data_IF_332981643778
#
_entry.id   IF_332981643778
#
_cell.length_a   1.000
_cell.length_b   1.000
_cell.length_c   1.000
_cell.angle_alpha   90.00
_cell.angle_beta   90.00
_cell.angle_gamma   90.00
#
_symmetry.space_group_name_H-M   'P 1'
#
loop_
_entity.id
_entity.type
_entity.pdbx_description
1 polymer ?
#
# COMPACT_ATOMS: atom_id res chain seq x y z
N UNK A 1 13.78 6.50 -6.92
CA UNK A 1 13.20 8.03 -7.09
C UNK A 1 11.23 7.51 -6.63
N UNK A 2 10.87 6.75 -6.26
CA UNK A 2 9.64 5.95 -6.22
C UNK A 2 8.71 6.73 -5.64
N UNK A 3 9.03 7.62 -4.67
CA UNK A 3 7.64 8.68 -4.20
C UNK A 3 7.82 9.75 -5.06
N UNK A 4 8.71 10.27 -5.64
CA UNK A 4 8.65 11.10 -6.25
C UNK A 4 7.43 11.30 -7.74
N UNK A 5 7.70 9.37 -8.10
CA UNK A 5 6.45 9.40 -8.92
C UNK A 5 5.19 9.10 -8.48
N UNK A 6 5.08 8.60 -7.64
CA UNK A 6 3.94 8.33 -6.45
C UNK A 6 3.22 9.85 -6.40
N UNK A 7 4.18 10.91 -6.22
CA UNK A 7 3.44 12.28 -5.72
C UNK A 7 2.84 12.73 -6.98
N UNK A 8 3.58 12.37 -8.58
CA UNK A 8 2.68 13.16 -9.28
C UNK A 8 1.72 12.67 -10.00
N UNK A 9 1.64 11.27 -9.54
CA UNK A 9 -0.17 10.53 -9.55
C UNK A 9 -1.13 11.24 -8.74
N UNK A 10 -2.36 11.62 -9.70
CA UNK A 10 -3.60 12.15 -9.25
C UNK A 10 -4.52 11.08 -8.48
N UNK A 11 -4.74 9.68 -9.51
CA UNK A 11 -5.82 8.86 -9.76
C UNK A 11 -4.97 7.55 -8.90
N UNK A 12 -5.87 6.90 -7.79
CA UNK A 12 -5.32 6.06 -7.31
C UNK A 12 -4.86 4.45 -7.78
N UNK A 13 -5.83 4.20 -8.88
CA UNK A 13 -5.32 2.91 -10.26
C UNK A 13 -3.79 3.18 -10.37
N UNK A 14 -3.10 4.41 -10.56
CA UNK A 14 -1.83 4.63 -10.58
C UNK A 14 -1.20 4.12 -10.05
N UNK A 15 -1.09 4.79 -8.59
CA UNK A 15 -0.36 3.66 -7.43
C UNK A 15 -0.18 2.44 -7.43
N UNK A 16 -1.54 1.54 -7.54
CA UNK A 16 -1.38 0.35 -7.67
C UNK A 16 -0.66 -0.29 -9.19
N UNK A 17 -1.06 0.55 -10.22
CA UNK A 17 0.04 -0.13 -11.62
C UNK A 17 2.05 0.20 -11.65
N UNK A 18 2.02 1.01 -10.52
CA UNK A 18 2.89 1.79 -10.58
C UNK A 18 3.90 0.91 -9.65
N UNK A 19 3.17 0.41 -8.63
CA UNK A 19 3.25 -0.37 -7.21
C UNK A 19 3.21 -2.01 -7.77
N UNK A 20 2.95 -2.21 -8.90
CA UNK A 20 2.97 -3.72 -9.37
C UNK A 20 1.70 -4.12 -8.33
N UNK A 21 0.48 -3.70 -7.71
CA UNK A 21 0.02 -4.16 -6.93
C UNK A 21 -1.24 -4.24 -7.90
N UNK A 22 -2.07 -5.70 -7.67
CA UNK A 22 -3.22 -5.65 -8.29
C UNK A 22 -4.57 -5.66 -7.55
N UNK A 23 -5.39 -5.23 -7.99
CA UNK A 23 -6.47 -4.81 -7.28
C UNK A 23 -8.09 -4.65 -8.12
N UNK A 24 -9.12 -4.42 -7.16
CA UNK A 24 -10.44 -4.71 -8.19
C UNK A 24 -10.59 -3.22 -8.21
N UNK A 25 -11.38 -3.50 -9.68
CA UNK A 25 -11.64 -1.68 -9.64
C UNK A 25 -12.68 -1.46 -9.33
N UNK A 26 -13.73 -2.28 -8.85
CA UNK A 26 -14.96 -2.09 -8.15
C UNK A 26 -14.69 -1.66 -6.83
N UNK A 27 -13.70 -1.90 -5.84
CA UNK A 27 -13.37 -1.78 -4.53
C UNK A 27 -12.75 -0.11 -5.15
N UNK A 28 -11.74 0.37 -6.15
CA UNK A 28 -10.92 1.29 -5.76
C UNK A 28 -12.17 2.26 -6.65
N UNK A 29 -13.09 1.94 -7.84
CA UNK A 29 -13.87 3.13 -7.96
C UNK A 29 -14.43 3.89 -6.51
N UNK A 30 -15.00 3.29 -5.91
CA UNK A 30 -15.69 3.51 -4.33
C UNK A 30 -15.16 4.12 -3.34
N UNK A 31 -14.11 3.55 -2.94
CA UNK A 31 -13.04 3.92 -1.91
C UNK A 31 -11.87 4.29 -1.84
N UNK A 32 -11.43 5.02 -3.34
CA UNK A 32 -10.00 5.54 -3.90
C UNK A 32 -9.77 6.77 -3.22
N UNK A 33 -10.69 7.76 -2.46
CA UNK A 33 -10.50 8.49 -1.79
C UNK A 33 -9.72 8.57 -0.23
N UNK A 34 -10.46 7.48 0.11
CA UNK A 34 -10.44 6.39 1.31
C UNK A 34 -8.77 5.29 1.32
N UNK A 35 -8.30 4.98 0.44
CA UNK A 35 -7.52 4.12 -0.27
C UNK A 35 -6.53 4.88 0.18
N UNK A 36 -6.59 6.58 -1.00
CA UNK A 36 -5.09 7.18 -0.69
C UNK A 36 -5.44 7.82 0.49
N UNK A 37 -6.30 8.14 1.19
CA UNK A 37 -5.82 9.01 2.81
C UNK A 37 -5.82 8.06 3.33
N UNK A 38 -5.86 6.97 3.54
CA UNK A 38 -4.93 5.73 4.31
C UNK A 38 -3.81 5.61 4.20
N UNK A 39 -3.14 5.29 2.86
CA UNK A 39 -2.32 5.21 2.50
C UNK A 39 -1.43 6.17 2.72
N UNK A 40 -1.71 7.63 2.72
CA UNK A 40 -0.65 8.96 3.29
C UNK A 40 -0.77 9.02 4.61
N UNK A 41 -1.72 8.56 5.43
CA UNK A 41 -1.62 8.49 7.22
C UNK A 41 -0.02 7.37 7.17
N UNK A 42 -0.41 6.34 6.64
CA UNK A 42 0.33 5.29 6.77
C UNK A 42 2.37 5.43 6.31
N UNK A 43 2.01 5.77 5.19
CA UNK A 43 3.21 6.77 4.89
C UNK A 43 3.88 7.57 5.93
N UNK A 44 3.05 8.47 6.36
CA UNK A 44 3.84 9.15 7.16
C UNK A 44 4.06 8.80 8.93
N UNK A 45 3.40 8.08 9.17
CA UNK A 45 3.83 6.96 10.22
C UNK A 45 4.91 6.04 9.95
N UNK A 46 5.34 5.87 9.36
CA UNK A 46 6.76 4.91 9.08
C UNK A 46 7.49 5.51 8.22
N UNK A 47 8.48 5.44 9.04
CA UNK A 47 10.31 6.14 8.97
C UNK A 47 10.20 5.76 7.81
N UNK A 48 10.89 5.83 6.77
CA UNK A 48 11.56 5.63 5.30
C UNK A 48 12.97 6.50 6.20
N UNK A 49 13.05 6.75 6.71
CA UNK A 49 14.75 7.86 6.42
C UNK A 49 15.95 6.86 6.57
N UNK A 50 16.86 7.22 5.74
CA UNK A 50 17.78 5.98 5.17
C UNK A 50 17.41 4.86 4.82
N UNK A 51 16.46 4.59 4.41
CA UNK A 51 16.17 3.08 3.54
C UNK A 51 16.12 3.64 2.35
N UNK A 52 16.94 2.78 1.56
CA UNK A 52 17.16 2.60 -0.07
C UNK A 52 15.87 2.48 -1.15
N UNK A 53 16.39 2.83 -2.60
CA UNK A 53 15.41 2.79 -3.32
C UNK A 53 13.83 1.80 -3.25
N UNK A 54 14.66 0.83 -2.90
CA UNK A 54 13.80 -0.71 -3.25
C UNK A 54 13.24 -0.79 -1.56
N UNK A 55 13.55 -0.60 -0.72
CA UNK A 55 13.24 -1.08 0.82
C UNK A 55 11.91 0.66 0.89
N UNK A 56 12.01 1.81 -0.11
CA UNK A 56 11.05 2.62 0.19
C UNK A 56 9.95 2.11 -0.84
N UNK A 57 10.25 1.49 -1.44
CA UNK A 57 9.45 1.27 -2.35
C UNK A 57 8.36 0.19 -2.16
N UNK A 58 9.42 -0.56 -1.73
CA UNK A 58 8.56 -2.16 -0.39
C UNK A 58 7.42 -1.97 0.30
N UNK A 59 7.82 -0.41 1.33
CA UNK A 59 7.36 -0.07 2.10
C UNK A 59 6.02 0.72 1.55
N UNK A 60 6.09 1.09 0.35
CA UNK A 60 5.10 2.38 -0.50
C UNK A 60 4.06 1.25 -0.69
N UNK A 61 4.33 -0.01 -1.09
CA UNK A 61 3.72 -0.76 -1.26
C UNK A 61 3.03 -2.01 -0.02
N UNK A 62 3.48 -2.56 0.96
CA UNK A 62 3.15 -2.52 1.58
C UNK A 62 1.91 -1.70 2.21
N UNK A 63 2.05 -0.59 2.42
CA UNK A 63 1.26 0.57 3.26
C UNK A 63 -0.39 0.70 2.10
N UNK A 64 0.17 0.68 0.78
CA UNK A 64 -1.35 0.66 -0.23
C UNK A 64 -1.79 -0.56 0.00
N UNK A 65 -1.30 -1.99 0.32
CA UNK A 65 -1.77 -3.30 0.66
C UNK A 65 -2.61 -2.70 1.80
N UNK A 66 -2.28 -2.85 2.69
CA UNK A 66 -2.82 -1.86 4.01
C UNK A 66 -3.85 -1.72 4.15
N UNK A 67 -3.49 -0.39 3.51
CA UNK A 67 -5.00 0.25 3.24
C UNK A 67 -6.16 0.25 2.24
N UNK A 68 -5.60 -0.73 1.20
CA UNK A 68 -6.62 -1.14 0.07
C UNK A 68 -7.95 -2.45 0.57
N UNK A 69 -6.54 -3.38 1.75
CA UNK A 69 -6.89 -4.35 2.45
C UNK A 69 -8.51 -3.93 3.42
N UNK A 70 -7.77 -3.05 4.11
CA UNK A 70 -9.23 -2.63 5.52
C UNK A 70 -10.39 -1.94 5.00
N UNK A 71 -10.33 -1.35 3.57
CA UNK A 71 -11.56 -1.06 3.22
C UNK A 71 -12.55 -2.35 1.99
N UNK A 72 -11.63 -3.21 1.68
CA UNK A 72 -12.10 -4.23 0.97
C UNK A 72 -12.91 -5.54 1.80
N UNK A 73 -11.74 -5.57 3.25
CA UNK A 73 -12.60 -6.50 3.52
C UNK A 73 -14.22 -6.06 4.47
N UNK A 74 -13.80 -4.58 4.86
CA UNK A 74 -14.81 -3.96 4.94
C UNK A 74 -16.45 -4.21 4.21
N UNK A 75 -16.00 -4.58 2.68
CA UNK A 75 -16.93 -4.88 1.89
C UNK A 75 -17.40 -6.18 1.00
N UNK A 76 -17.46 -7.24 2.06
CA UNK A 76 -17.00 -8.54 1.59
C UNK A 76 -16.57 -8.80 0.46
N UNK A 77 -15.68 -7.98 0.13
CA UNK A 77 -14.66 -8.50 -0.98
C UNK A 77 -14.04 -9.41 -0.54
N UNK A 78 -13.74 -10.50 -1.23
CA UNK A 78 -13.04 -12.22 -0.92
C UNK A 78 -11.55 -11.34 -0.94
N UNK A 79 -10.64 -10.50 -0.45
CA UNK A 79 -9.76 -10.21 -0.09
C UNK A 79 -8.54 -11.09 -0.42
N UNK A 80 -7.71 -11.49 -0.94
CA UNK A 80 -6.72 -12.20 -0.99
C UNK A 80 -5.93 -12.64 -0.07
N UNK A 81 -6.30 -13.66 0.34
CA UNK A 81 -6.15 -14.33 1.83
C UNK A 81 -4.80 -15.37 1.07
N UNK A 82 -4.17 -15.51 -0.40
CA UNK A 82 -3.83 -15.50 -1.24
C UNK A 82 -2.28 -15.17 -1.20
N UNK A 83 -2.69 -13.58 -0.64
CA UNK A 83 -1.53 -12.64 -0.92
C UNK A 83 -0.34 -12.68 -0.04
N UNK A 84 -0.53 -12.89 1.33
CA UNK A 84 0.40 -13.04 2.37
C UNK A 84 1.10 -14.46 2.53
N UNK A 85 1.08 -15.28 1.31
CA UNK A 85 1.65 -16.65 0.86
C UNK A 85 3.05 -16.27 -0.16
N UNK A 86 2.30 -15.64 -1.30
CA UNK A 86 2.74 -15.49 -2.19
C UNK A 86 3.98 -14.61 -2.41
N UNK A 87 3.97 -13.72 -1.41
CA UNK A 87 5.32 -12.61 -1.36
C UNK A 87 6.66 -13.68 -0.11
N UNK A 88 7.78 -13.88 -0.47
CA UNK A 88 8.49 -13.95 0.32
C UNK A 88 9.04 -12.76 0.94
N UNK A 89 9.31 -12.23 2.01
CA UNK A 89 9.27 -10.76 2.28
C UNK A 89 8.63 -9.83 2.71
N UNK A 90 6.85 -10.12 2.66
CA UNK A 90 6.05 -9.05 3.05
C UNK A 90 5.77 -8.88 4.34
N UNK A 91 6.71 -7.77 5.09
CA UNK A 91 6.96 -7.34 6.26
C UNK A 91 6.28 -6.17 6.68
N UNK A 92 4.77 -6.94 7.42
CA UNK A 92 3.94 -5.78 8.04
C UNK A 92 4.32 -4.72 8.65
N UNK A 93 3.46 -3.46 7.98
CA UNK A 93 4.25 -2.31 8.45
C UNK A 93 4.56 -2.13 9.99
N UNK A 94 3.21 -2.90 10.81
CA UNK A 94 3.59 -3.14 11.94
C UNK A 94 4.79 -3.60 12.94
N UNK A 95 5.59 -4.70 11.79
CA UNK A 95 7.01 -5.60 12.02
C UNK A 95 8.30 -3.86 11.76
N UNK A 96 7.65 -3.32 10.70
CA UNK A 96 9.08 -2.43 10.00
C UNK A 96 9.27 -1.27 11.54
N UNK A 97 7.72 -1.17 12.12
CA UNK A 97 8.21 -0.16 13.39
C UNK A 97 9.17 -0.56 14.71
N UNK A 98 10.49 -0.39 13.96
CA UNK A 98 11.22 -0.76 15.54
C UNK A 98 10.83 -0.85 16.66
N UNK A 99 10.61 -2.02 17.83
CA UNK A 99 10.04 -1.72 19.27
C UNK A 99 11.68 -1.00 19.61
N UNK A 100 11.37 0.59 20.28
CA UNK A 100 12.41 0.83 21.03
C UNK A 100 12.09 0.09 22.52
#
# INVERSE_FOLDING_TARGET
MVLATLATLSAAEQFFETLAVPYEQEVIDVSRLHILKRFRELIRTTDMKGLGDTEVEAVCRAALIEAYEEFAEGRGAKTFKVFRDAMPGFVPLAEIRRPT
#
